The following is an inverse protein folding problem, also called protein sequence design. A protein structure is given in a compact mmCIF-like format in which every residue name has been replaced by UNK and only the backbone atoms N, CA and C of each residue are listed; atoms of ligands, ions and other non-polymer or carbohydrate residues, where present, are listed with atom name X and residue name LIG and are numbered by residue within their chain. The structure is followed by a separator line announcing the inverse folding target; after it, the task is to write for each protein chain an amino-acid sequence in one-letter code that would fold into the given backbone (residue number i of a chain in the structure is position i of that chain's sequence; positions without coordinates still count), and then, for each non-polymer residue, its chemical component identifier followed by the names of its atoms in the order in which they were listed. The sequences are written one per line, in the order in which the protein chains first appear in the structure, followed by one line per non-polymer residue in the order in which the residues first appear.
data_IF_812563879928
#
_entry.id   IF_812563879928
#
_cell.length_a   1.000
_cell.length_b   1.000
_cell.length_c   1.000
_cell.angle_alpha   90.00
_cell.angle_beta   90.00
_cell.angle_gamma   90.00
#
_symmetry.space_group_name_H-M   'P 1'
#
loop_
_entity.id
_entity.type
_entity.pdbx_description
1 polymer ?
#
# COMPACT_ATOMS: atom_id res chain seq x y z
N UNK A 1 -1.17 -30.58 -24.59
CA UNK A 1 -0.51 -29.13 -24.76
C UNK A 1 0.41 -29.32 -23.62
N UNK A 2 1.82 -28.87 -23.55
CA UNK A 2 2.78 -30.25 -22.63
C UNK A 2 3.05 -28.81 -21.36
N UNK A 3 2.48 -29.01 -20.59
CA UNK A 3 2.91 -28.36 -19.18
C UNK A 3 4.34 -28.72 -18.36
N UNK A 4 5.32 -28.81 -19.00
CA UNK A 4 6.17 -28.84 -18.13
C UNK A 4 7.42 -28.28 -18.48
N UNK A 5 7.42 -27.07 -19.23
CA UNK A 5 8.41 -25.65 -19.78
C UNK A 5 8.25 -24.16 -18.33
N UNK A 6 7.13 -24.20 -18.37
CA UNK A 6 6.60 -22.84 -17.18
C UNK A 6 7.98 -22.94 -16.22
N UNK A 7 8.71 -23.49 -16.08
CA UNK A 7 9.92 -23.86 -14.33
C UNK A 7 10.83 -23.13 -15.11
N UNK A 8 11.18 -23.12 -16.31
CA UNK A 8 12.44 -22.33 -17.20
C UNK A 8 12.73 -20.93 -17.42
N UNK A 9 11.39 -20.44 -16.57
CA UNK A 9 11.43 -18.89 -17.72
C UNK A 9 12.05 -17.69 -16.56
N UNK A 10 12.87 -16.87 -17.50
CA UNK A 10 13.16 -16.03 -15.99
C UNK A 10 12.22 -14.72 -15.71
N UNK A 11 12.52 -14.47 -14.66
CA UNK A 11 11.39 -14.04 -13.56
C UNK A 11 10.64 -13.11 -14.19
N UNK A 12 11.65 -11.99 -15.32
CA UNK A 12 11.37 -11.17 -16.03
C UNK A 12 9.97 -11.26 -16.95
N UNK A 13 10.20 -12.75 -17.72
CA UNK A 13 9.14 -13.07 -18.48
C UNK A 13 7.91 -13.45 -17.70
N UNK A 14 7.87 -14.06 -16.60
CA UNK A 14 6.77 -14.53 -16.27
C UNK A 14 5.90 -12.97 -15.67
N UNK A 15 6.93 -12.43 -15.19
CA UNK A 15 6.36 -10.87 -14.54
C UNK A 15 5.22 -10.35 -15.94
N UNK A 16 6.93 -10.15 -16.76
CA UNK A 16 5.78 -9.37 -18.27
C UNK A 16 4.59 -10.07 -18.57
N UNK A 17 4.35 -11.36 -18.78
CA UNK A 17 3.29 -12.32 -19.04
C UNK A 17 2.36 -12.01 -18.31
N UNK A 18 2.19 -12.01 -17.17
CA UNK A 18 1.16 -11.80 -16.23
C UNK A 18 0.36 -10.27 -16.12
N UNK A 19 1.48 -9.27 -16.38
CA UNK A 19 1.14 -7.86 -16.50
C UNK A 19 0.38 -7.99 -17.88
N UNK A 20 0.73 -8.58 -18.65
CA UNK A 20 -0.05 -8.39 -20.18
C UNK A 20 -1.43 -8.96 -19.92
N UNK A 21 -1.31 -10.29 -19.34
CA UNK A 21 -2.93 -10.72 -19.00
C UNK A 21 -3.67 -9.97 -18.20
N UNK A 22 -3.29 -9.46 -17.27
CA UNK A 22 -3.93 -8.34 -16.22
C UNK A 22 -4.27 -7.42 -17.07
N UNK A 23 -3.67 -6.35 -18.20
CA UNK A 23 -3.76 -5.54 -18.57
C UNK A 23 -5.07 -5.69 -19.77
N UNK A 24 -4.76 -7.13 -20.53
CA UNK A 24 -5.78 -7.42 -21.50
C UNK A 24 -7.16 -7.49 -20.91
N UNK A 25 -7.33 -8.12 -20.11
CA UNK A 25 -8.35 -8.67 -19.11
C UNK A 25 -9.35 -7.05 -18.87
N UNK A 26 -8.31 -6.55 -18.07
CA UNK A 26 -8.84 -4.82 -17.99
C UNK A 26 -9.58 -4.31 -18.96
N UNK A 27 -8.93 -4.14 -20.17
CA UNK A 27 -8.98 -3.30 -21.05
C UNK A 27 -10.23 -3.84 -21.85
N UNK A 28 -10.24 -5.37 -22.09
CA UNK A 28 -11.43 -5.79 -22.47
C UNK A 28 -12.81 -5.54 -21.80
N UNK A 29 -12.63 -5.74 -20.35
CA UNK A 29 -14.11 -5.57 -19.49
C UNK A 29 -13.95 -4.17 -19.59
N UNK A 30 -13.94 -3.35 -19.90
CA UNK A 30 -13.83 -1.92 -19.89
C UNK A 30 -14.16 -1.29 -21.46
N UNK A 31 -13.75 -2.14 -22.09
CA UNK A 31 -14.20 -2.28 -23.59
C UNK A 31 -15.95 -2.10 -23.45
N UNK A 32 -16.03 -3.42 -23.18
CA UNK A 32 -17.69 -3.77 -22.72
C UNK A 32 -18.29 -3.00 -22.04
N UNK A 33 -17.50 -2.42 -21.31
CA UNK A 33 -18.73 -1.56 -20.09
C UNK A 33 -18.64 -0.35 -21.06
N UNK A 34 -18.10 0.13 -21.77
CA UNK A 34 -18.25 1.30 -22.52
C UNK A 34 -19.01 1.40 -23.96
N UNK A 35 -19.00 0.30 -24.45
CA UNK A 35 -19.66 -0.22 -25.39
C UNK A 35 -21.31 -0.94 -25.62
N UNK A 36 -21.41 -1.60 -24.31
CA UNK A 36 -22.85 -2.35 -24.05
C UNK A 36 -23.46 -1.63 -22.96
N UNK A 37 -24.30 -1.21 -23.40
CA UNK A 37 -25.29 -0.54 -22.89
C UNK A 37 -25.13 0.95 -21.76
N UNK A 38 -23.93 1.71 -22.45
CA UNK A 38 -23.82 2.78 -21.59
C UNK A 38 -24.80 3.77 -21.03
N UNK A 39 -26.07 3.81 -21.96
CA UNK A 39 -27.00 5.17 -21.50
C UNK A 39 -27.77 3.95 -21.02
N UNK A 40 -27.44 3.01 -20.01
CA UNK A 40 -28.58 2.86 -19.41
C UNK A 40 -28.84 3.50 -17.83
N UNK A 41 -29.89 4.04 -17.44
CA UNK A 41 -30.31 4.54 -16.09
C UNK A 41 -29.81 3.53 -14.98
N UNK A 42 -29.75 3.67 -13.85
CA UNK A 42 -28.97 3.12 -12.87
C UNK A 42 -30.84 3.05 -11.93
N UNK A 43 -31.00 2.43 -11.61
CA UNK A 43 -32.28 1.92 -10.76
C UNK A 43 -32.86 3.34 -9.30
N UNK A 44 -31.54 3.04 -9.12
CA UNK A 44 -31.72 4.09 -7.75
C UNK A 44 -31.58 5.03 -7.85
N UNK A 45 -31.50 5.82 -8.93
CA UNK A 45 -30.67 6.95 -9.23
C UNK A 45 -30.65 7.04 -10.33
N UNK A 46 -31.44 7.70 -11.58
CA UNK A 46 -32.04 7.66 -12.94
C UNK A 46 -30.71 9.11 -13.35
N UNK A 47 -29.95 9.81 -12.72
CA UNK A 47 -28.90 10.86 -12.43
C UNK A 47 -27.83 10.40 -12.74
N UNK A 48 -27.70 8.45 -12.88
CA UNK A 48 -26.09 8.05 -13.05
C UNK A 48 -26.71 6.84 -13.90
N UNK A 49 -25.91 7.18 -14.93
CA UNK A 49 -25.71 5.33 -15.50
C UNK A 49 -25.28 4.23 -14.86
N UNK A 50 -25.90 3.13 -15.36
CA UNK A 50 -25.46 1.92 -14.92
C UNK A 50 -25.25 1.19 -16.11
N UNK A 51 -24.18 0.94 -16.83
CA UNK A 51 -24.10 0.07 -17.58
C UNK A 51 -23.75 -1.40 -17.38
N UNK A 52 -24.32 -2.12 -18.52
CA UNK A 52 -24.86 -3.82 -18.65
C UNK A 52 -23.41 -4.64 -17.56
N UNK A 53 -22.23 -4.09 -18.17
CA UNK A 53 -21.09 -4.70 -17.59
C UNK A 53 -20.38 -3.74 -16.28
N UNK A 54 -21.19 -3.07 -15.53
CA UNK A 54 -21.17 -2.21 -14.77
C UNK A 54 -20.56 -3.71 -13.23
N UNK A 55 -21.60 -4.79 -13.10
CA UNK A 55 -20.83 -5.84 -12.07
C UNK A 55 -19.36 -6.55 -12.17
N UNK A 56 -19.44 -6.25 -14.07
CA UNK A 56 -18.11 -6.94 -14.01
C UNK A 56 -16.73 -6.39 -14.09
N UNK A 57 -16.81 -4.99 -13.86
CA UNK A 57 -16.32 -3.67 -13.39
C UNK A 57 -15.82 -4.40 -11.91
N UNK A 58 -16.78 -4.07 -11.20
CA UNK A 58 -17.04 -4.32 -9.46
C UNK A 58 -16.22 -5.66 -9.71
N UNK A 59 -17.21 -6.38 -10.20
CA UNK A 59 -16.00 -7.96 -9.68
C UNK A 59 -14.44 -8.13 -9.91
N UNK A 60 -13.91 -7.37 -11.13
CA UNK A 60 -12.82 -7.29 -11.14
C UNK A 60 -12.18 -6.71 -10.36
N UNK A 61 -12.61 -5.56 -9.82
CA UNK A 61 -12.15 -4.48 -8.74
C UNK A 61 -11.88 -5.40 -7.10
N UNK A 62 -13.04 -6.52 -7.51
CA UNK A 62 -13.09 -6.81 -5.67
C UNK A 62 -11.78 -8.15 -6.44
N UNK A 63 -11.62 -8.59 -7.35
CA UNK A 63 -10.82 -9.80 -8.02
C UNK A 63 -8.98 -9.23 -7.49
N UNK A 64 -8.98 -8.07 -8.34
CA UNK A 64 -7.44 -7.40 -8.06
C UNK A 64 -7.38 -6.90 -6.75
N UNK A 65 -8.51 -7.02 -6.04
CA UNK A 65 -8.33 -6.70 -4.65
C UNK A 65 -7.70 -7.73 -3.91
N UNK A 66 -8.47 -8.45 -3.43
CA UNK A 66 -8.19 -10.11 -3.11
C UNK A 66 -6.53 -10.23 -3.93
N UNK A 67 -6.51 -10.56 -4.94
CA UNK A 67 -5.27 -10.46 -5.28
C UNK A 67 -4.00 -10.06 -4.92
N UNK A 68 -3.79 -8.45 -4.77
CA UNK A 68 -3.38 -7.62 -4.31
C UNK A 68 -2.97 -7.88 -2.55
N UNK A 69 -3.91 -8.24 -1.89
CA UNK A 69 -3.70 -8.71 -0.42
C UNK A 69 -2.99 -10.14 -0.32
N UNK A 70 -3.66 -11.03 -1.17
CA UNK A 70 -2.57 -12.06 -1.53
C UNK A 70 -1.24 -11.91 -1.22
N UNK A 71 -0.86 -11.20 -1.96
CA UNK A 71 0.55 -10.83 -2.57
C UNK A 71 1.16 -10.46 -1.69
N UNK A 72 0.67 -9.52 -0.99
CA UNK A 72 1.15 -8.66 0.10
C UNK A 72 1.67 -9.25 1.00
N UNK A 73 0.20 -10.55 1.61
CA UNK A 73 0.50 -11.34 2.78
C UNK A 73 1.53 -12.63 2.46
N UNK A 74 1.46 -13.04 1.47
CA UNK A 74 2.96 -13.89 0.41
C UNK A 74 4.11 -13.34 0.99
N UNK A 75 4.03 -12.01 0.16
CA UNK A 75 5.54 -11.44 0.85
C UNK A 75 5.85 -11.40 1.66
N UNK A 76 5.17 -11.02 3.07
CA UNK A 76 5.96 -10.62 4.39
C UNK A 76 5.63 -12.08 4.71
N UNK A 77 4.84 -13.13 4.57
CA UNK A 77 5.40 -14.49 4.58
C UNK A 77 6.86 -15.04 4.20
N UNK A 78 6.94 -14.56 2.61
CA UNK A 78 8.65 -15.23 2.28
C UNK A 78 9.55 -14.18 2.73
N UNK A 79 9.54 -13.04 3.00
CA UNK A 79 10.45 -11.61 3.62
C UNK A 79 10.55 -12.26 5.42
N UNK A 80 10.13 -12.65 5.99
CA UNK A 80 9.83 -13.59 7.37
C UNK A 80 10.78 -14.67 7.67
N UNK A 81 10.37 -15.57 6.36
CA UNK A 81 11.04 -16.57 6.46
C UNK A 81 12.71 -16.87 5.45
N UNK A 82 12.67 -15.40 4.63
CA UNK A 82 13.69 -15.49 3.83
C UNK A 82 15.34 -14.52 4.65
N UNK A 83 14.76 -14.02 5.84
CA UNK A 83 15.47 -13.03 6.52
C UNK A 83 16.39 -13.92 7.40
N UNK A 84 16.02 -15.32 7.63
CA UNK A 84 16.89 -16.40 8.56
C UNK A 84 18.44 -16.37 7.96
N UNK A 85 17.94 -16.32 6.70
CA UNK A 85 19.67 -16.69 6.12
C UNK A 85 20.13 -15.55 5.54
N UNK A 86 19.91 -14.51 5.52
CA UNK A 86 20.78 -13.00 4.70
C UNK A 86 20.94 -12.38 5.70
N UNK A 87 22.31 -12.00 6.03
CA UNK A 87 22.78 -11.23 6.99
C UNK A 87 21.71 -10.45 8.09
N UNK A 88 21.97 -10.45 9.62
CA UNK A 88 21.62 -9.47 10.22
C UNK A 88 22.29 -8.51 10.38
N UNK A 89 23.52 -8.21 9.92
CA UNK A 89 24.68 -7.14 9.61
C UNK A 89 24.76 -6.60 8.37
N UNK A 90 24.35 -5.58 7.64
CA UNK A 90 24.78 -5.09 6.40
C UNK A 90 25.66 -4.18 7.16
N UNK A 91 27.15 -3.62 6.64
CA UNK A 91 27.93 -3.00 7.02
C UNK A 91 28.13 -2.68 8.43
N UNK A 92 28.16 -3.39 9.11
CA UNK A 92 27.89 -3.07 10.66
C UNK A 92 27.02 -2.72 11.50
N UNK A 93 26.19 -2.47 10.54
CA UNK A 93 24.79 -2.45 11.24
C UNK A 93 23.74 -3.44 11.00
N UNK A 94 22.96 -3.34 12.33
CA UNK A 94 22.02 -4.55 12.51
C UNK A 94 20.31 -4.25 11.94
N UNK A 95 20.40 -4.56 10.41
CA UNK A 95 19.38 -3.73 9.67
C UNK A 95 18.25 -4.23 9.67
N UNK A 96 18.05 -5.96 10.20
CA UNK A 96 17.20 -6.52 10.63
C UNK A 96 16.50 -6.08 11.64
N UNK A 97 17.05 -5.52 12.93
CA UNK A 97 16.51 -5.45 14.02
C UNK A 97 15.93 -3.42 13.91
N UNK A 98 16.72 -2.73 12.99
CA UNK A 98 16.07 -2.18 12.69
C UNK A 98 14.66 -1.97 12.51
N UNK A 99 14.55 -2.90 10.88
CA UNK A 99 13.34 -2.86 10.09
C UNK A 99 12.29 -3.74 11.55
N UNK A 100 12.47 -4.37 12.40
CA UNK A 100 11.65 -5.00 13.43
C UNK A 100 11.09 -4.06 14.25
N UNK A 101 11.73 -2.84 14.29
CA UNK A 101 11.05 -1.92 15.33
C UNK A 101 10.39 -0.71 14.53
N UNK A 102 10.88 -0.39 13.49
CA UNK A 102 10.17 0.52 12.63
C UNK A 102 9.10 -0.27 12.23
N UNK A 103 8.76 -1.22 11.93
CA UNK A 103 7.35 -2.28 11.43
C UNK A 103 6.51 -2.15 12.80
N UNK A 104 6.85 -2.72 13.99
CA UNK A 104 6.37 -2.82 15.34
C UNK A 104 5.77 -1.01 15.55
N UNK A 105 7.01 -0.05 15.53
CA UNK A 105 6.22 0.97 16.25
C UNK A 105 5.40 1.86 14.73
N UNK A 106 5.25 1.32 13.70
CA UNK A 106 4.53 1.92 12.69
C UNK A 106 3.25 1.02 12.91
N UNK A 107 2.73 -0.02 13.54
CA UNK A 107 1.94 -1.22 13.69
C UNK A 107 1.30 -0.68 14.93
N UNK A 108 2.13 -0.32 16.04
CA UNK A 108 1.25 0.12 17.31
C UNK A 108 0.53 1.70 16.63
N UNK A 109 1.73 2.31 15.75
CA UNK A 109 0.82 3.84 15.58
C UNK A 109 -0.28 3.50 15.10
N UNK A 110 -0.23 3.07 13.96
CA UNK A 110 -1.58 2.23 12.94
C UNK A 110 -3.04 2.20 14.55
N UNK A 111 -2.37 1.08 15.24
CA UNK A 111 -3.52 1.00 16.06
C UNK A 111 -3.83 1.66 17.22
N UNK A 112 -3.11 2.73 17.43
CA UNK A 112 -3.36 3.85 18.44
C UNK A 112 -4.08 4.66 17.15
N UNK A 113 -3.72 4.92 16.34
CA UNK A 113 -4.84 5.91 15.64
C UNK A 113 -5.96 5.84 15.01
N UNK A 114 -6.02 4.54 15.04
CA UNK A 114 -7.38 3.63 14.90
C UNK A 114 -8.81 3.84 16.03
N UNK A 115 -7.57 3.59 17.21
CA UNK A 115 -8.39 3.92 18.56
C UNK A 115 -8.91 5.32 18.82
N UNK A 116 -8.33 5.81 18.13
CA UNK A 116 -8.32 7.81 18.66
C UNK A 116 -8.88 8.45 17.50
N UNK A 117 -8.60 7.72 16.13
CA UNK A 117 -9.64 8.68 15.40
C UNK A 117 -11.03 9.22 15.43
N UNK A 118 -11.55 10.41 15.24
CA UNK A 118 -12.72 10.81 15.55
C UNK A 118 -13.93 9.95 14.89
N UNK A 119 -14.73 9.39 15.31
CA UNK A 119 -16.04 8.77 14.17
C UNK A 119 -17.37 9.81 13.90
N UNK A 120 -16.51 11.40 14.18
CA UNK A 120 -17.66 12.21 13.07
C UNK A 120 -18.29 12.15 12.13
N UNK A 121 -19.91 12.15 11.93
CA UNK A 121 -19.89 12.26 10.53
C UNK A 121 -19.31 13.32 9.67
N UNK A 122 -19.02 13.08 8.13
CA UNK A 122 -18.31 13.84 7.27
C UNK A 122 -19.77 14.06 6.24
N UNK A 123 -19.78 14.99 6.26
CA UNK A 123 -20.42 15.72 4.73
C UNK A 123 -19.45 15.68 3.52
N UNK A 124 -19.78 14.41 2.37
CA UNK A 124 -18.74 14.62 1.14
C UNK A 124 -19.73 14.38 0.06
N UNK A 125 -20.15 15.44 -0.81
CA UNK A 125 -21.40 15.76 -1.67
C UNK A 125 -22.61 15.92 -1.10
N UNK A 126 -22.52 16.67 -0.08
CA UNK A 126 -23.92 16.61 0.63
C UNK A 126 -24.72 15.59 1.14
N UNK A 127 -24.26 14.22 1.31
CA UNK A 127 -24.34 13.33 1.82
C UNK A 127 -23.50 12.72 3.28
N UNK A 128 -24.71 12.55 4.20
CA UNK A 128 -23.93 12.34 5.03
C UNK A 128 -23.00 10.95 5.41
N UNK A 129 -21.88 10.52 6.04
CA UNK A 129 -21.24 9.69 5.70
C UNK A 129 -20.68 9.69 7.14
N UNK A 130 -21.49 8.33 7.53
CA UNK A 130 -21.38 7.98 8.94
C UNK A 130 -21.21 6.47 9.10
N UNK A 131 -20.49 5.65 8.71
CA UNK A 131 -20.19 4.36 8.50
C UNK A 131 -18.78 4.37 9.24
N UNK A 132 -18.95 3.66 10.03
CA UNK A 132 -17.90 3.86 11.38
C UNK A 132 -16.79 3.19 10.71
N UNK A 133 -16.42 2.27 10.21
CA UNK A 133 -15.36 1.47 9.86
C UNK A 133 -14.83 1.91 8.64
N UNK A 134 -15.17 2.72 7.86
CA UNK A 134 -14.43 3.56 6.47
C UNK A 134 -14.21 5.08 7.19
N UNK A 135 -14.80 5.66 8.38
CA UNK A 135 -14.29 6.59 9.13
C UNK A 135 -13.02 6.41 10.06
N UNK A 136 -13.01 5.27 10.61
CA UNK A 136 -11.88 4.73 11.55
C UNK A 136 -10.55 4.68 10.55
N UNK A 137 -11.01 3.39 9.53
CA UNK A 137 -9.86 3.11 8.82
C UNK A 137 -9.54 4.22 7.95
N UNK A 138 -9.92 5.55 7.26
CA UNK A 138 -9.72 6.04 6.60
C UNK A 138 -8.71 7.67 7.40
N UNK A 139 -9.13 7.56 8.98
CA UNK A 139 -8.36 8.31 9.69
C UNK A 139 -7.11 8.07 10.09
N UNK A 140 -7.01 6.33 10.38
CA UNK A 140 -6.47 6.29 10.57
C UNK A 140 -5.01 6.19 10.17
N UNK A 141 -5.20 6.17 8.80
CA UNK A 141 -3.80 6.22 7.65
C UNK A 141 -3.23 7.62 7.37
N UNK A 142 -4.47 8.82 7.32
CA UNK A 142 -4.37 10.03 7.78
C UNK A 142 -3.56 10.53 8.69
N UNK A 143 -3.94 9.84 9.80
CA UNK A 143 -3.02 10.13 11.35
C UNK A 143 -1.74 9.65 11.61
N UNK A 144 -1.54 8.83 11.10
CA UNK A 144 -0.18 7.97 10.99
C UNK A 144 0.39 8.55 10.38
N UNK A 145 -0.19 8.91 8.97
CA UNK A 145 1.00 9.59 8.11
C UNK A 145 1.46 10.87 8.60
N UNK A 146 0.50 11.45 8.86
CA UNK A 146 1.43 13.27 9.50
C UNK A 146 2.23 12.72 10.66
N UNK A 147 1.68 12.06 11.84
CA UNK A 147 2.67 11.76 12.92
C UNK A 147 4.14 11.29 12.54
N UNK A 148 4.21 10.33 11.37
CA UNK A 148 5.36 9.79 10.74
C UNK A 148 6.27 11.00 10.16
N UNK A 149 5.56 11.86 9.39
CA UNK A 149 6.08 12.83 9.00
C UNK A 149 6.62 13.62 9.70
N UNK A 150 5.90 14.48 10.53
CA UNK A 150 6.77 14.70 11.37
C UNK A 150 7.78 14.31 12.68
N UNK A 151 7.86 12.66 12.59
CA UNK A 151 8.79 12.07 13.58
C UNK A 151 9.87 11.90 12.48
N UNK A 152 9.82 12.18 11.47
CA UNK A 152 10.88 12.20 10.16
C UNK A 152 11.36 13.28 10.39
N UNK A 153 10.60 14.54 10.15
CA UNK A 153 11.35 15.96 9.70
C UNK A 153 11.82 16.20 11.25
N UNK A 154 11.82 15.76 12.74
CA UNK A 154 12.15 15.78 13.61
C UNK A 154 13.87 15.10 13.89
N UNK A 155 13.26 13.56 13.16
CA UNK A 155 14.57 13.04 13.17
C UNK A 155 15.70 13.47 12.09
N UNK A 156 15.37 13.49 11.13
CA UNK A 156 16.41 14.57 10.68
C UNK A 156 16.73 15.78 10.75
N UNK A 157 16.24 17.16 11.51
CA UNK A 157 16.58 17.95 11.93
C UNK A 157 17.75 17.53 13.27
N UNK A 158 17.38 16.44 14.08
CA UNK A 158 18.40 16.20 15.18
C UNK A 158 19.97 15.52 14.00
N UNK A 159 19.43 14.62 13.75
CA UNK A 159 20.47 13.86 13.01
C UNK A 159 21.88 15.02 12.64
N UNK A 160 20.74 16.25 11.57
CA UNK A 160 21.58 17.28 10.99
C UNK A 160 22.69 17.61 11.68
N UNK A 161 21.71 18.18 12.84
CA UNK A 161 22.64 19.08 14.12
C UNK A 161 23.63 18.35 15.09
N UNK A 162 23.32 16.92 15.28
CA UNK A 162 24.35 16.32 15.63
C UNK A 162 25.76 16.24 15.07
N UNK A 163 25.26 15.89 13.13
CA UNK A 163 26.26 15.31 12.82
C UNK A 163 27.64 16.57 12.46
N UNK A 164 26.57 17.74 12.11
CA UNK A 164 27.13 18.94 12.24
C UNK A 164 28.59 19.82 13.61
N UNK A 165 27.68 19.40 14.55
CA UNK A 165 29.08 18.90 16.14
C UNK A 165 29.96 18.12 16.01
N UNK A 166 29.59 17.23 15.41
CA UNK A 166 30.59 16.31 15.25
C UNK A 166 32.29 16.16 14.43
N UNK A 167 31.73 17.21 13.50
CA UNK A 167 32.92 17.14 12.43
C UNK A 167 33.67 18.47 13.20
N UNK A 168 33.16 19.34 14.20
CA UNK A 168 33.70 20.65 14.30
C UNK A 168 34.86 20.12 15.41
N UNK A 169 34.48 19.37 16.30
CA UNK A 169 34.84 18.52 17.63
C UNK A 169 35.97 17.68 17.09
N UNK A 170 36.10 17.20 15.77
CA UNK A 170 37.39 16.62 15.45
C UNK A 170 38.26 17.57 14.54
N UNK A 171 37.81 19.09 13.87
CA UNK A 171 38.55 19.45 13.11
C UNK A 171 39.53 20.23 14.45
N UNK A 172 38.63 20.56 15.59
CA UNK A 172 39.83 21.05 16.80
C UNK A 172 40.93 20.03 17.25
N UNK A 173 40.94 18.87 17.00
CA UNK A 173 41.81 17.83 17.97
C UNK A 173 43.14 17.17 16.53
N UNK A 174 42.63 18.02 15.22
CA UNK A 174 43.98 18.33 14.42
C UNK A 174 44.34 20.01 14.16
N UNK A 175 44.41 20.17 14.68
CA UNK A 175 45.27 21.80 15.11
C UNK A 175 45.97 21.71 16.49
#
# INVERSE_FOLDING_TARGET
MKIESVKQWSTEKISQYILYVLVGLIVLIFILFYLIGFDLPFLDNPAFNAPLFTDGVIALMWLMLIFALGLVVWSFVKSYRSQTKVDQIVNGIPATKISYVVWGVTFVLMVLTFLFTPTSPVIVNGKLFQEWFSLKLSGMFVYTSILLLVIAIATVVFGSTRYIRRNTHQDVHKA
#
